data_IF_700422807709
#
_entry.id   IF_700422807709
#
_cell.length_a   1.000
_cell.length_b   1.000
_cell.length_c   1.000
_cell.angle_alpha   90.00
_cell.angle_beta   90.00
_cell.angle_gamma   90.00
#
_symmetry.space_group_name_H-M   'P 1'
#
loop_
_entity.id
_entity.type
_entity.pdbx_description
1 polymer ?
#
# COMPACT_ATOMS: atom_id res chain seq x y z
N UNK A 1 -31.76 -5.66 13.96
CA UNK A 1 -30.10 -5.23 15.00
C UNK A 1 -30.42 -4.26 15.53
N UNK A 2 -30.24 -3.90 17.13
CA UNK A 2 -31.11 -2.62 17.89
C UNK A 2 -29.27 -2.06 18.64
N UNK A 3 -28.74 -1.42 18.30
CA UNK A 3 -28.01 -0.54 19.10
C UNK A 3 -28.56 0.14 20.19
N UNK A 4 -28.14 0.52 21.21
CA UNK A 4 -28.94 1.20 22.41
C UNK A 4 -28.06 2.02 22.69
N UNK A 5 -28.10 3.25 23.27
CA UNK A 5 -27.59 4.33 23.78
C UNK A 5 -25.95 4.16 22.95
N UNK A 6 -26.47 4.81 21.92
CA UNK A 6 -25.32 5.42 20.97
C UNK A 6 -24.99 6.32 21.21
N UNK A 7 -24.15 6.98 20.87
CA UNK A 7 -23.70 8.61 20.99
C UNK A 7 -23.77 8.84 19.37
N UNK A 8 -24.74 9.71 18.62
CA UNK A 8 -24.58 10.41 17.51
C UNK A 8 -24.34 11.93 17.56
N UNK A 9 -23.52 12.36 17.39
CA UNK A 9 -23.04 13.65 17.41
C UNK A 9 -23.40 14.55 18.73
N UNK A 10 -23.01 14.17 19.59
CA UNK A 10 -23.17 14.58 20.78
C UNK A 10 -24.42 14.21 21.46
N UNK A 11 -25.36 13.47 21.15
CA UNK A 11 -26.91 13.17 21.21
C UNK A 11 -26.76 11.93 21.84
N UNK A 12 -27.63 11.04 22.54
CA UNK A 12 -27.83 9.56 22.94
C UNK A 12 -29.08 9.17 22.58
N UNK A 13 -28.95 8.44 21.04
CA UNK A 13 -29.99 7.81 20.94
C UNK A 13 -29.70 6.01 20.53
N UNK A 14 -31.21 5.67 20.53
CA UNK A 14 -31.04 3.67 19.98
C UNK A 14 -31.17 3.83 18.27
N UNK A 15 -30.38 3.13 18.42
CA UNK A 15 -30.55 2.58 16.52
C UNK A 15 -30.90 1.24 15.72
N UNK A 16 -31.93 1.18 15.52
CA UNK A 16 -32.34 0.26 14.65
C UNK A 16 -32.02 -0.05 13.22
N UNK A 17 -31.27 -0.97 13.19
CA UNK A 17 -30.58 -1.49 11.49
C UNK A 17 -31.45 -2.81 11.16
N UNK A 18 -31.59 -2.95 9.45
CA UNK A 18 -32.08 -4.51 9.08
C UNK A 18 -31.33 -4.23 7.46
N UNK A 19 -30.70 -5.21 7.45
CA UNK A 19 -29.82 -5.43 6.39
C UNK A 19 -28.66 -4.67 6.10
N UNK A 20 -28.85 -3.60 5.38
CA UNK A 20 -27.81 -2.30 5.26
C UNK A 20 -28.57 -1.07 5.31
N UNK A 21 -29.61 -1.30 6.07
CA UNK A 21 -30.34 0.24 6.17
C UNK A 21 -30.84 0.60 7.87
N UNK A 22 -30.37 1.86 8.11
CA UNK A 22 -30.98 2.27 9.34
C UNK A 22 -32.30 2.13 8.83
N UNK A 23 -33.07 1.88 9.76
CA UNK A 23 -34.88 2.24 9.90
C UNK A 23 -35.50 2.52 11.04
N UNK A 24 -34.50 3.21 11.54
CA UNK A 24 -35.16 4.02 13.11
C UNK A 24 -33.98 4.56 14.03
N UNK A 25 -34.54 5.88 14.40
CA UNK A 25 -33.40 6.13 15.32
C UNK A 25 -34.33 6.90 16.28
N UNK A 26 -34.48 6.66 17.34
CA UNK A 26 -34.91 7.70 18.45
C UNK A 26 -34.11 7.57 19.68
N UNK A 27 -35.02 8.15 20.92
CA UNK A 27 -33.89 8.59 22.27
C UNK A 27 -34.46 7.37 23.11
N UNK A 28 -34.82 6.30 22.60
CA UNK A 28 -35.42 5.33 23.24
C UNK A 28 -36.38 4.26 22.25
N UNK A 29 -36.04 2.77 22.37
CA UNK A 29 -36.53 1.87 21.47
C UNK A 29 -36.74 0.84 21.91
N UNK A 30 -37.98 -0.01 21.70
CA UNK A 30 -38.00 -1.27 22.28
C UNK A 30 -37.60 -2.29 21.65
N UNK A 31 -36.97 -3.05 22.23
CA UNK A 31 -36.24 -4.33 21.33
C UNK A 31 -37.70 -4.82 20.90
N UNK A 32 -37.56 -5.87 19.36
CA UNK A 32 -38.65 -6.88 19.09
C UNK A 32 -38.02 -7.91 19.05
N UNK A 33 -39.30 -9.02 19.40
CA UNK A 33 -38.43 -10.02 19.54
C UNK A 33 -37.67 -11.06 18.40
N UNK A 34 -36.72 -11.86 19.26
CA UNK A 34 -35.27 -12.03 18.69
C UNK A 34 -34.49 -10.87 17.94
N UNK A 35 -34.81 -9.85 17.95
CA UNK A 35 -33.43 -9.03 17.80
C UNK A 35 -32.61 -8.69 18.62
N UNK A 36 -31.32 -9.20 17.99
CA UNK A 36 -29.89 -8.51 18.66
C UNK A 36 -29.89 -7.65 18.94
N UNK A 37 -29.64 -7.19 20.49
CA UNK A 37 -29.42 -5.89 21.15
C UNK A 37 -27.94 -5.82 21.38
N UNK A 38 -27.20 -4.41 21.20
CA UNK A 38 -26.08 -4.25 21.72
C UNK A 38 -25.99 -2.85 22.41
N UNK A 39 -25.81 -3.01 23.23
CA UNK A 39 -25.61 -2.11 24.01
C UNK A 39 -24.25 -1.17 24.25
N UNK A 40 -24.18 0.16 23.30
CA UNK A 40 -23.39 0.81 23.32
C UNK A 40 -22.68 1.69 24.38
N UNK A 41 -23.34 1.71 25.25
CA UNK A 41 -22.83 2.42 26.81
C UNK A 41 -22.33 3.99 26.61
N UNK A 42 -22.78 4.74 25.43
CA UNK A 42 -22.52 6.16 25.27
C UNK A 42 -21.31 5.80 24.04
N UNK A 43 -21.28 4.95 23.45
CA UNK A 43 -20.07 4.94 22.70
C UNK A 43 -20.46 5.57 21.31
N UNK A 44 -19.61 6.22 20.41
CA UNK A 44 -20.25 6.87 18.90
C UNK A 44 -20.60 6.11 18.36
N UNK A 45 -21.27 5.87 17.24
CA UNK A 45 -21.76 5.15 15.73
C UNK A 45 -21.28 6.03 15.04
N UNK A 46 -20.59 5.64 14.25
CA UNK A 46 -19.63 5.93 13.26
C UNK A 46 -20.17 5.33 11.77
N UNK A 47 -19.92 6.05 10.80
CA UNK A 47 -19.95 5.15 9.81
C UNK A 47 -18.55 4.00 9.71
N UNK A 48 -18.87 3.55 8.88
CA UNK A 48 -17.20 2.38 8.79
C UNK A 48 -16.25 3.00 8.11
N UNK A 49 -14.90 2.80 8.78
CA UNK A 49 -13.91 3.53 8.08
C UNK A 49 -13.09 3.28 6.76
N UNK A 50 -12.92 4.48 5.70
CA UNK A 50 -12.02 4.20 4.83
C UNK A 50 -10.68 4.12 4.34
N UNK A 51 -9.74 2.75 4.25
CA UNK A 51 -8.35 3.36 4.02
C UNK A 51 -8.37 4.18 2.35
N UNK A 52 -7.62 5.05 2.12
CA UNK A 52 -7.74 5.65 1.44
C UNK A 52 -6.80 5.31 0.36
N UNK A 53 -5.34 4.55 1.32
CA UNK A 53 -4.34 3.92 0.35
C UNK A 53 -3.97 3.16 0.89
N UNK A 54 -4.20 1.77 -0.12
CA UNK A 54 -3.12 0.32 0.57
C UNK A 54 -3.14 -0.19 -0.40
N UNK A 55 -2.04 -0.97 -0.47
CA UNK A 55 -1.39 -1.94 -1.44
C UNK A 55 -1.61 -3.39 -1.15
N UNK A 56 -3.17 -3.95 -1.68
CA UNK A 56 -3.78 -5.01 -0.92
C UNK A 56 -2.83 -6.53 -0.83
N UNK A 57 -2.22 -6.52 -2.20
CA UNK A 57 -1.65 -8.04 -2.27
C UNK A 57 -0.17 -7.52 -1.39
N UNK A 58 0.14 -6.16 -1.39
CA UNK A 58 1.36 -6.62 -0.68
C UNK A 58 1.89 -6.40 0.61
N UNK A 59 0.44 -6.16 1.47
CA UNK A 59 -0.06 -5.80 2.74
C UNK A 59 -0.67 -7.10 3.23
N UNK A 60 -1.13 -8.15 2.35
CA UNK A 60 -1.11 -9.30 2.82
C UNK A 60 -0.24 -10.34 2.23
N UNK A 61 0.94 -9.90 1.83
CA UNK A 61 2.18 -10.90 1.51
C UNK A 61 3.26 -10.57 2.82
N UNK A 62 2.84 -9.42 3.43
CA UNK A 62 3.91 -8.81 4.56
C UNK A 62 3.30 -9.20 5.56
N UNK A 63 2.08 -9.76 5.78
CA UNK A 63 1.31 -10.94 6.66
C UNK A 63 1.99 -11.84 7.13
N UNK A 64 2.44 -12.24 5.63
CA UNK A 64 2.83 -13.92 5.81
C UNK A 64 4.34 -13.38 5.65
N UNK A 65 5.26 -12.75 5.96
CA UNK A 65 6.53 -12.78 5.86
C UNK A 65 7.02 -12.43 7.07
N UNK A 66 8.53 -13.04 7.16
CA UNK A 66 8.53 -12.45 8.60
C UNK A 66 9.83 -11.15 8.78
N UNK A 67 9.20 -10.92 10.06
CA UNK A 67 9.61 -9.39 10.16
C UNK A 67 11.51 -9.55 10.48
N UNK A 68 12.36 -8.48 9.91
CA UNK A 68 13.46 -8.54 9.68
C UNK A 68 13.92 -7.79 10.40
N UNK A 69 13.17 -6.73 10.86
CA UNK A 69 13.74 -5.22 11.21
C UNK A 69 13.17 -4.80 12.94
N UNK A 70 13.85 -3.69 13.32
CA UNK A 70 13.21 -3.62 14.91
C UNK A 70 11.28 -3.17 14.80
N UNK A 71 10.92 -3.45 15.58
CA UNK A 71 11.26 -3.95 16.92
C UNK A 71 11.54 -5.14 17.37
N UNK A 72 11.01 -5.97 16.33
CA UNK A 72 10.92 -7.64 16.55
C UNK A 72 12.42 -8.21 16.17
N UNK A 73 13.52 -7.58 15.42
CA UNK A 73 14.87 -7.95 15.13
C UNK A 73 15.45 -6.58 15.31
N UNK A 74 16.53 -6.73 16.35
CA UNK A 74 17.46 -5.93 16.31
C UNK A 74 19.24 -5.83 16.33
N UNK A 75 19.60 -7.05 15.60
CA UNK A 75 20.58 -7.41 15.33
C UNK A 75 20.79 -8.39 14.24
N UNK A 76 21.98 -9.07 13.73
CA UNK A 76 22.17 -9.45 12.75
C UNK A 76 21.93 -11.31 13.08
N UNK A 77 22.00 -11.62 14.25
CA UNK A 77 22.43 -12.78 14.87
C UNK A 77 20.82 -13.04 15.36
N UNK A 78 20.01 -12.28 15.79
CA UNK A 78 18.41 -12.26 15.93
C UNK A 78 18.26 -12.34 14.38
N UNK A 79 18.52 -11.50 13.14
CA UNK A 79 17.91 -11.94 11.78
C UNK A 79 18.21 -13.53 11.63
N UNK A 80 19.80 -13.86 11.83
CA UNK A 80 19.88 -15.23 11.41
C UNK A 80 19.06 -16.65 11.73
N UNK A 81 19.25 -16.18 13.16
CA UNK A 81 17.96 -17.01 14.26
C UNK A 81 16.87 -17.12 13.82
N UNK A 82 16.26 -16.03 13.38
CA UNK A 82 14.77 -15.74 12.52
C UNK A 82 14.68 -16.56 11.20
N UNK A 83 15.34 -16.26 10.40
CA UNK A 83 15.36 -16.70 9.19
C UNK A 83 15.53 -18.82 9.30
N UNK A 84 16.37 -18.70 10.40
CA UNK A 84 16.60 -20.10 10.71
C UNK A 84 15.63 -20.96 10.74
N UNK A 85 15.02 -20.50 11.87
CA UNK A 85 13.15 -20.64 12.60
C UNK A 85 12.49 -21.00 11.57
N UNK A 86 11.94 -19.93 10.75
CA UNK A 86 11.29 -19.96 9.71
C UNK A 86 11.14 -20.88 8.56
N UNK A 87 12.41 -20.94 8.48
CA UNK A 87 12.53 -22.18 6.96
C UNK A 87 12.65 -23.66 8.03
N UNK A 88 12.96 -24.01 9.27
CA UNK A 88 12.29 -25.16 9.84
C UNK A 88 10.75 -25.54 10.03
N UNK A 89 10.13 -24.16 10.21
CA UNK A 89 8.51 -24.37 9.79
C UNK A 89 8.30 -25.06 8.61
N UNK A 90 8.90 -23.99 7.68
CA UNK A 90 8.41 -24.27 6.22
C UNK A 90 9.40 -25.24 5.43
N UNK A 91 9.67 -26.47 5.59
CA UNK A 91 11.08 -26.78 4.88
C UNK A 91 10.93 -26.76 3.08
N UNK A 92 12.24 -26.36 2.56
CA UNK A 92 11.50 -26.84 0.58
C UNK A 92 11.09 -24.99 0.01
N UNK A 93 10.39 -24.14 1.05
CA UNK A 93 9.61 -23.02 0.75
C UNK A 93 11.05 -22.04 0.67
N UNK A 94 10.01 -20.79 0.59
CA UNK A 94 10.68 -19.66 0.08
C UNK A 94 10.62 -19.11 1.76
N UNK A 95 11.38 -18.60 2.23
CA UNK A 95 11.53 -17.73 3.62
C UNK A 95 11.58 -15.95 2.96
N UNK A 96 10.51 -15.54 2.93
CA UNK A 96 9.82 -14.10 2.23
C UNK A 96 10.39 -13.33 4.17
N UNK A 97 11.42 -12.48 4.07
CA UNK A 97 11.42 -11.25 4.89
C UNK A 97 11.03 -10.14 4.35
N UNK A 98 10.55 -9.10 5.48
CA UNK A 98 9.92 -7.91 5.07
C UNK A 98 10.69 -6.97 6.53
N UNK A 99 10.81 -5.09 5.85
CA UNK A 99 10.84 -4.41 6.91
C UNK A 99 12.90 -4.28 7.31
N UNK A 100 13.51 -5.16 6.56
CA UNK A 100 15.11 -4.65 7.16
C UNK A 100 15.52 -3.85 7.12
N UNK A 101 16.49 -3.39 8.15
CA UNK A 101 16.94 -2.05 7.75
C UNK A 101 18.40 -2.16 8.61
N UNK A 102 19.69 -1.87 8.02
CA UNK A 102 20.67 -1.75 8.71
C UNK A 102 20.81 -1.54 10.10
N UNK A 103 21.09 -2.51 10.83
CA UNK A 103 21.20 -2.24 12.59
C UNK A 103 22.02 -1.40 13.19
N UNK A 104 21.48 -0.64 14.14
CA UNK A 104 22.52 0.25 15.02
C UNK A 104 24.14 -0.05 15.29
N UNK A 105 25.07 0.41 15.00
CA UNK A 105 26.55 -0.05 15.23
C UNK A 105 27.25 -0.22 13.56
N UNK A 106 26.29 -0.67 12.42
CA UNK A 106 26.81 -0.93 11.49
C UNK A 106 26.65 0.46 10.61
N UNK A 107 26.84 1.62 10.75
CA UNK A 107 26.20 2.37 9.80
C UNK A 107 27.05 3.25 8.99
N UNK A 108 28.29 2.35 9.00
CA UNK A 108 29.20 2.49 7.54
C UNK A 108 28.35 1.66 6.16
N UNK A 109 27.79 1.83 5.51
CA UNK A 109 27.72 0.71 4.62
C UNK A 109 27.28 -0.89 4.45
N UNK A 110 27.24 -1.31 5.69
CA UNK A 110 26.77 -2.56 5.38
C UNK A 110 25.30 -3.70 5.57
N UNK A 111 24.53 -2.99 4.46
CA UNK A 111 23.53 -3.62 3.92
C UNK A 111 23.84 -5.31 4.15
N UNK A 112 23.37 -6.28 4.63
CA UNK A 112 23.19 -7.72 4.29
C UNK A 112 23.70 -7.74 3.02
N UNK A 113 24.52 -8.82 2.50
CA UNK A 113 24.33 -9.28 1.04
C UNK A 113 24.15 -10.77 0.52
N UNK A 114 24.33 -10.68 -0.39
CA UNK A 114 24.05 -12.45 -0.65
C UNK A 114 24.93 -13.57 0.29
N UNK A 115 26.24 -13.36 0.12
CA UNK A 115 26.90 -14.26 0.80
C UNK A 115 27.50 -14.01 2.72
N UNK A 116 26.45 -12.92 3.06
CA UNK A 116 25.74 -12.71 4.43
C UNK A 116 24.77 -14.11 4.54
N UNK A 117 23.99 -14.30 3.52
CA UNK A 117 22.83 -14.81 3.81
C UNK A 117 23.15 -16.22 3.67
N UNK A 118 23.59 -16.66 2.86
CA UNK A 118 24.30 -17.73 2.34
C UNK A 118 25.21 -18.03 3.33
N UNK A 119 26.02 -17.39 4.25
CA UNK A 119 26.70 -17.75 5.74
C UNK A 119 25.80 -17.83 6.90
N UNK A 120 24.86 -17.09 6.86
CA UNK A 120 24.13 -17.42 8.13
C UNK A 120 22.51 -17.69 7.84
N UNK A 121 22.02 -17.50 6.98
CA UNK A 121 20.79 -17.74 6.62
C UNK A 121 20.52 -19.38 6.68
N UNK A 122 19.74 -19.77 6.06
CA UNK A 122 19.28 -20.86 6.07
C UNK A 122 19.20 -21.62 4.77
N UNK A 123 19.28 -23.10 4.20
CA UNK A 123 20.07 -23.60 3.16
C UNK A 123 18.66 -23.91 2.00
N UNK A 124 17.59 -22.55 2.01
CA UNK A 124 16.39 -22.67 1.21
C UNK A 124 16.56 -21.22 0.01
N UNK A 125 15.47 -21.13 -0.50
CA UNK A 125 15.83 -19.66 -1.35
C UNK A 125 15.17 -18.70 0.11
N UNK A 126 16.22 -17.21 -0.28
CA UNK A 126 15.54 -16.56 1.08
C UNK A 126 15.24 -15.29 -0.24
N UNK A 127 14.31 -14.34 0.43
CA UNK A 127 14.60 -12.90 -0.20
C UNK A 127 13.64 -12.16 0.92
N UNK A 128 14.95 -10.99 1.12
CA UNK A 128 14.42 -10.00 2.40
C UNK A 128 14.05 -8.26 1.44
N UNK A 129 12.81 -8.16 2.05
CA UNK A 129 12.86 -6.34 1.08
C UNK A 129 12.99 -5.15 2.70
N UNK A 130 14.14 -4.93 2.08
CA UNK A 130 14.20 -3.52 2.76
C UNK A 130 13.08 -2.48 2.99
N UNK A 131 13.12 -2.19 4.55
CA UNK A 131 11.61 -1.21 4.52
C UNK A 131 11.53 -0.07 4.22
N UNK A 132 12.40 0.46 2.99
CA UNK A 132 11.98 1.20 1.75
C UNK A 132 10.84 0.91 0.75
N UNK A 133 10.86 -1.04 0.82
CA UNK A 133 9.97 -0.67 0.18
C UNK A 133 11.14 -1.39 -1.68
N UNK A 134 12.23 -0.78 -1.83
CA UNK A 134 12.72 -0.13 -3.05
C UNK A 134 13.52 -1.34 -3.10
N UNK A 135 14.49 -2.34 -2.16
CA UNK A 135 15.70 -3.26 -2.45
C UNK A 135 14.98 -4.54 -1.83
N UNK A 136 15.48 -5.34 -2.77
CA UNK A 136 15.10 -6.70 -2.30
C UNK A 136 16.43 -7.02 -1.92
N UNK A 137 16.70 -8.42 -0.89
CA UNK A 137 18.21 -9.29 -1.04
C UNK A 137 18.04 -10.62 -0.73
N UNK A 138 18.98 -11.44 -2.00
CA UNK A 138 18.52 -12.49 -1.86
C UNK A 138 19.94 -13.10 -1.79
N UNK A 139 19.71 -14.28 -1.59
CA UNK A 139 20.95 -15.40 -1.39
C UNK A 139 20.93 -16.11 -2.79
N UNK A 140 21.97 -17.01 -3.07
CA UNK A 140 22.42 -17.35 -3.78
C UNK A 140 21.39 -18.42 -4.70
N UNK A 141 20.57 -19.11 -3.47
CA UNK A 141 19.52 -19.65 -3.97
C UNK A 141 18.27 -19.05 -4.29
N UNK A 142 17.83 -18.05 -4.24
CA UNK A 142 17.19 -17.42 -4.46
C UNK A 142 17.35 -16.63 -5.59
N UNK A 143 18.50 -16.43 -6.11
CA UNK A 143 18.86 -15.54 -7.48
C UNK A 143 18.78 -16.89 -8.28
N UNK A 144 18.94 -18.10 -7.94
CA UNK A 144 18.74 -19.14 -8.72
C UNK A 144 17.82 -19.47 -9.46
N UNK A 145 16.69 -19.45 -8.25
CA UNK A 145 15.33 -19.65 -8.58
C UNK A 145 15.00 -18.64 -9.66
N UNK A 146 15.22 -17.13 -9.63
CA UNK A 146 15.14 -16.06 -10.05
C UNK A 146 15.44 -16.47 -11.83
N UNK A 147 16.64 -17.12 -12.02
CA UNK A 147 17.24 -17.45 -13.10
C UNK A 147 15.99 -18.52 -13.63
N UNK A 148 16.12 -19.45 -12.95
CA UNK A 148 15.47 -20.54 -13.69
C UNK A 148 13.81 -19.91 -14.36
N UNK A 149 13.62 -19.07 -13.60
CA UNK A 149 11.96 -18.72 -14.46
C UNK A 149 12.20 -17.07 -15.09
N UNK A 150 13.69 -17.50 -15.61
CA UNK A 150 13.98 -16.32 -16.68
C UNK A 150 14.08 -14.92 -16.55
N UNK A 151 14.08 -14.56 -15.14
CA UNK A 151 14.96 -13.00 -14.98
C UNK A 151 15.82 -12.95 -15.57
N UNK A 152 16.76 -11.83 -16.16
CA UNK A 152 18.16 -11.78 -16.82
C UNK A 152 18.48 -10.75 -15.57
N UNK A 153 19.53 -11.79 -14.37
CA UNK A 153 20.23 -10.90 -13.81
C UNK A 153 21.83 -10.92 -13.91
N UNK A 154 22.13 -8.96 -13.73
CA UNK A 154 23.52 -8.85 -14.10
C UNK A 154 24.60 -9.77 -13.24
N UNK A 155 25.74 -9.64 -13.07
CA UNK A 155 26.99 -9.94 -12.25
C UNK A 155 27.27 -9.54 -11.04
N UNK A 156 26.92 -8.18 -11.07
CA UNK A 156 26.60 -7.35 -9.77
C UNK A 156 25.45 -7.70 -8.86
N UNK A 157 24.35 -8.60 -9.32
CA UNK A 157 23.29 -8.85 -9.00
C UNK A 157 24.13 -10.24 -8.08
N UNK A 158 24.42 -10.92 -8.73
CA UNK A 158 24.77 -12.05 -8.33
C UNK A 158 25.85 -12.00 -7.40
N UNK A 159 26.46 -10.82 -7.29
CA UNK A 159 28.04 -10.91 -6.10
C UNK A 159 27.22 -10.09 -4.97
N UNK A 160 26.05 -9.52 -5.33
CA UNK A 160 25.71 -8.76 -3.55
C UNK A 160 24.08 -9.16 -3.70
N UNK A 161 23.63 -9.79 -4.22
CA UNK A 161 22.08 -10.26 -3.95
C UNK A 161 21.08 -9.11 -3.88
N UNK A 162 21.79 -7.52 -4.67
CA UNK A 162 20.74 -6.32 -4.20
C UNK A 162 19.88 -6.39 -5.68
N UNK A 163 18.71 -6.56 -5.51
CA UNK A 163 17.89 -5.74 -6.91
C UNK A 163 17.02 -4.68 -6.07
N UNK A 164 17.53 -3.49 -6.66
CA UNK A 164 17.08 -2.38 -6.61
C UNK A 164 15.83 -2.19 -7.63
N UNK A 165 14.45 -1.42 -7.32
CA UNK A 165 13.51 -1.15 -8.13
C UNK A 165 13.51 -2.15 -9.38
N UNK A 166 12.85 -3.12 -8.60
CA UNK A 166 13.08 -4.80 -9.95
C UNK A 166 12.40 -3.89 -11.03
N UNK A 167 13.34 -4.51 -12.04
CA UNK A 167 12.56 -4.85 -13.95
C UNK A 167 11.42 -5.38 -13.87
N UNK A 168 10.84 -5.61 -14.88
CA UNK A 168 9.83 -6.20 -15.61
C UNK A 168 10.56 -7.91 -15.59
N UNK A 169 11.27 -7.93 -15.82
CA UNK A 169 11.49 -9.64 -15.62
C UNK A 169 11.83 -10.16 -14.26
N UNK A 170 12.88 -9.48 -13.11
CA UNK A 170 12.48 -9.96 -11.79
C UNK A 170 11.04 -10.11 -11.61
N UNK A 171 10.23 -8.86 -11.83
CA UNK A 171 9.32 -8.52 -10.99
C UNK A 171 7.81 -10.32 -11.59
N UNK A 172 7.97 -10.64 -13.03
CA UNK A 172 7.44 -11.73 -13.83
C UNK A 172 7.84 -12.77 -12.90
N UNK A 173 9.03 -12.83 -12.80
CA UNK A 173 9.87 -14.39 -11.85
C UNK A 173 9.36 -14.16 -10.44
N UNK A 174 9.39 -13.33 -9.63
CA UNK A 174 8.47 -12.62 -7.96
C UNK A 174 7.01 -13.28 -8.65
N UNK A 175 6.73 -13.04 -9.17
CA UNK A 175 5.27 -13.00 -9.64
C UNK A 175 4.71 -14.52 -8.90
N UNK A 176 4.19 -14.59 -7.58
CA UNK A 176 3.13 -15.42 -7.05
C UNK A 176 1.40 -16.06 -7.60
N UNK A 177 1.38 -16.66 -7.00
CA UNK A 177 -0.10 -17.12 -7.26
C UNK A 177 -0.50 -15.56 -6.13
N UNK A 178 -2.03 -15.16 -6.52
CA UNK A 178 -2.74 -14.53 -5.74
C UNK A 178 -2.83 -14.69 -4.87
N UNK A 179 -2.52 -13.80 -3.94
CA UNK A 179 -2.81 -13.25 -2.08
C UNK A 179 -3.80 -13.81 -1.86
N UNK A 180 -3.82 -14.79 -0.60
CA UNK A 180 -5.12 -15.04 0.29
C UNK A 180 -5.23 -13.52 0.71
N UNK A 181 -6.70 -12.89 0.61
CA UNK A 181 -6.58 -11.86 1.30
C UNK A 181 -7.52 -12.20 2.24
N UNK A 182 -8.06 -12.89 2.59
CA UNK A 182 -9.23 -13.19 3.74
C UNK A 182 -8.42 -12.31 5.24
N UNK A 183 -7.57 -12.53 5.56
CA UNK A 183 -6.35 -12.72 7.00
C UNK A 183 -6.39 -11.12 7.01
N UNK A 184 -6.11 -10.53 5.93
CA UNK A 184 -6.12 -8.69 5.68
C UNK A 184 -7.10 -8.33 5.92
N UNK A 185 -8.61 -8.67 5.31
CA UNK A 185 -9.68 -8.54 5.27
C UNK A 185 -10.25 -8.68 6.61
N UNK A 186 -10.26 -9.35 7.48
CA UNK A 186 -10.42 -9.70 8.60
C UNK A 186 -9.86 -9.01 10.05
N UNK A 187 -8.40 -8.61 9.66
CA UNK A 187 -8.19 -7.50 10.14
C UNK A 187 -8.65 -6.10 10.04
N UNK A 188 -8.72 -5.99 8.96
CA UNK A 188 -9.32 -4.53 8.15
C UNK A 188 -10.52 -4.56 8.90
N UNK A 189 -11.57 -4.91 9.17
CA UNK A 189 -12.99 -5.77 9.49
C UNK A 189 -12.80 -5.21 11.15
N UNK A 190 -11.81 -5.74 11.78
CA UNK A 190 -11.53 -5.72 13.31
C UNK A 190 -11.36 -4.26 13.41
N UNK A 191 -10.69 -3.44 12.52
CA UNK A 191 -10.14 -2.12 12.89
C UNK A 191 -11.49 -1.21 12.27
N UNK A 192 -12.77 -1.66 11.96
CA UNK A 192 -13.53 -1.12 11.51
C UNK A 192 -13.30 -0.61 10.05
N UNK A 193 -12.72 -0.60 9.43
CA UNK A 193 -12.61 -0.67 7.56
C UNK A 193 -13.20 -1.53 6.90
N UNK A 194 -14.20 -0.56 6.34
CA UNK A 194 -15.56 -1.03 5.23
C UNK A 194 -14.72 -0.78 4.13
N UNK A 195 -14.33 0.18 4.21
CA UNK A 195 -13.84 0.57 2.52
C UNK A 195 -12.15 0.59 2.50
N UNK A 196 -11.68 0.24 1.31
CA UNK A 196 -10.18 0.62 1.14
C UNK A 196 -9.74 1.19 -0.72
N UNK A 197 -9.20 2.01 -1.24
CA UNK A 197 -8.57 2.43 -2.21
C UNK A 197 -7.08 1.68 -2.21
N UNK A 198 -7.35 0.98 -3.25
CA UNK A 198 -5.82 0.00 -3.64
C UNK A 198 -5.32 0.85 -4.65
N UNK A 199 -3.73 1.14 -4.26
CA UNK A 199 -3.37 2.37 -5.27
C UNK A 199 -2.42 1.54 -6.06
N UNK A 200 -2.07 0.45 -5.87
CA UNK A 200 -1.28 -0.06 -6.94
C UNK A 200 -0.87 0.01 -8.39
N UNK A 201 0.17 0.81 -9.10
CA UNK A 201 0.41 1.60 -10.24
C UNK A 201 -0.08 0.58 -11.29
N UNK A 202 0.24 -1.13 -11.20
CA UNK A 202 0.33 -1.63 -12.33
C UNK A 202 -0.81 -2.48 -12.24
N UNK A 203 -2.16 -2.14 -11.36
CA UNK A 203 -3.13 -2.96 -11.43
C UNK A 203 -3.80 -3.11 -12.95
N UNK A 204 -4.42 -4.46 -13.24
CA UNK A 204 -4.95 -4.40 -14.55
C UNK A 204 -6.04 -4.73 -14.71
N UNK A 205 -6.49 -5.13 -15.59
CA UNK A 205 -7.61 -5.70 -15.57
C UNK A 205 -7.65 -7.12 -15.03
N UNK A 206 -6.39 -7.88 -14.86
CA UNK A 206 -7.08 -9.49 -14.45
C UNK A 206 -6.82 -8.96 -12.99
N UNK A 207 -5.98 -8.26 -12.40
CA UNK A 207 -5.91 -7.92 -10.74
C UNK A 207 -7.51 -7.33 -10.67
N UNK A 208 -8.14 -6.47 -11.31
CA UNK A 208 -9.53 -6.14 -11.12
C UNK A 208 -10.63 -7.70 -10.93
N UNK A 209 -10.66 -8.45 -11.47
CA UNK A 209 -11.03 -9.43 -11.86
C UNK A 209 -10.98 -10.10 -10.46
N UNK A 210 -9.83 -10.42 -10.19
CA UNK A 210 -9.25 -11.48 -8.95
C UNK A 210 -9.92 -10.25 -7.35
N UNK A 211 -9.69 -8.80 -7.53
CA UNK A 211 -10.30 -8.83 -6.35
C UNK A 211 -12.01 -8.30 -6.70
N UNK A 212 -12.55 -8.37 -7.28
CA UNK A 212 -14.25 -8.27 -7.41
C UNK A 212 -14.73 -10.07 -7.24
N UNK A 213 -13.44 -11.10 -7.26
CA UNK A 213 -14.16 -12.01 -6.66
C UNK A 213 -13.40 -12.57 -4.90
N UNK A 214 -12.92 -11.84 -4.64
CA UNK A 214 -11.98 -12.20 -3.21
C UNK A 214 -12.13 -11.20 -2.22
N UNK A 215 -12.91 -9.61 -2.63
CA UNK A 215 -12.59 -9.06 -1.29
C UNK A 215 -14.12 -8.71 -0.92
N UNK A 216 -15.23 -9.30 -0.97
CA UNK A 216 -15.70 -9.32 0.47
C UNK A 216 -15.60 -9.84 1.37
N UNK A 217 -15.99 -8.81 2.54
CA UNK A 217 -17.46 -7.99 2.51
C UNK A 217 -16.79 -6.45 2.21
N UNK A 218 -15.45 -6.55 2.14
CA UNK A 218 -15.05 -4.78 2.03
C UNK A 218 -15.52 -3.86 0.46
N UNK A 219 -15.68 -2.88 0.16
CA UNK A 219 -16.24 -1.68 -0.49
C UNK A 219 -14.57 -2.00 -0.74
N UNK A 220 -14.22 -1.50 -2.26
CA UNK A 220 -13.13 -1.41 -2.96
C UNK A 220 -13.26 -0.39 -4.29
N UNK A 221 -11.90 0.47 -3.81
CA UNK A 221 -12.11 1.52 -5.15
C UNK A 221 -10.35 1.17 -5.68
N UNK A 222 -10.49 0.71 -6.91
CA UNK A 222 -9.21 -0.06 -7.53
C UNK A 222 -9.21 1.10 -8.74
N UNK A 223 -7.23 1.46 -8.15
CA UNK A 223 -6.54 2.22 -8.99
C UNK A 223 -5.55 1.60 -10.04
N UNK A 224 -5.04 1.79 -11.03
CA UNK A 224 -3.99 1.39 -11.79
C UNK A 224 -4.04 1.76 -12.78
N UNK A 225 -3.50 0.87 -14.05
CA UNK A 225 -2.96 1.24 -15.27
C UNK A 225 -4.48 2.01 -15.94
N UNK A 226 -4.08 2.46 -17.43
CA UNK A 226 -5.47 3.33 -17.96
C UNK A 226 -6.03 2.00 -18.78
N UNK A 227 -5.57 1.01 -19.08
CA UNK A 227 -6.41 -0.48 -19.38
C UNK A 227 -7.13 -0.79 -18.01
N UNK A 228 -7.52 -0.06 -16.92
CA UNK A 228 -8.27 -0.74 -16.28
C UNK A 228 -9.49 -0.19 -16.88
N UNK A 229 -9.67 0.64 -17.40
CA UNK A 229 -11.27 1.09 -18.00
C UNK A 229 -11.94 0.18 -18.83
N UNK A 230 -10.98 -0.85 -19.79
CA UNK A 230 -12.05 -1.98 -20.35
C UNK A 230 -12.56 -2.96 -19.22
N UNK A 231 -12.35 -2.69 -17.80
CA UNK A 231 -13.27 -3.44 -16.60
C UNK A 231 -14.65 -2.64 -16.33
N UNK A 232 -15.14 -1.38 -16.74
CA UNK A 232 -16.29 -0.53 -16.39
C UNK A 232 -17.15 -0.73 -16.48
N UNK A 233 -17.11 -1.75 -17.09
CA UNK A 233 -18.65 -2.61 -16.87
C UNK A 233 -19.21 -4.03 -16.67
N UNK A 234 -18.07 -4.26 -15.66
CA UNK A 234 -17.72 -4.85 -14.59
C UNK A 234 -17.96 -4.22 -13.11
N UNK A 235 -17.69 -3.22 -13.01
CA UNK A 235 -17.67 -2.56 -12.06
C UNK A 235 -19.52 -2.45 -11.41
N UNK A 236 -19.37 -2.85 -9.85
CA UNK A 236 -20.08 -2.87 -8.77
C UNK A 236 -20.27 -1.51 -8.01
N UNK A 237 -20.96 -1.70 -7.41
CA UNK A 237 -21.66 -0.99 -5.90
C UNK A 237 -20.43 -1.35 -4.57
N UNK A 238 -19.91 -2.60 -4.97
CA UNK A 238 -18.60 -2.64 -3.92
C UNK A 238 -17.49 -2.73 -4.37
N UNK A 239 -17.34 -2.92 -5.82
CA UNK A 239 -15.67 -2.75 -6.22
C UNK A 239 -16.02 -2.57 -7.49
N UNK A 240 -15.06 -1.37 -7.73
CA UNK A 240 -14.89 -0.22 -8.76
C UNK A 240 -13.72 0.05 -9.31
N UNK A 241 -13.60 0.78 -10.08
CA UNK A 241 -12.35 1.51 -10.80
C UNK A 241 -12.37 3.25 -10.39
N UNK A 242 -11.15 3.15 -9.77
CA UNK A 242 -10.41 4.83 -9.60
C UNK A 242 -9.48 5.55 -10.59
N UNK A 243 -9.10 5.77 -10.02
CA UNK A 243 -7.79 6.97 -10.52
C UNK A 243 -7.11 6.12 -11.69
N UNK A 244 -6.60 6.52 -12.48
CA UNK A 244 -5.23 6.53 -13.20
C UNK A 244 -4.00 6.75 -12.02
N UNK A 245 -2.98 5.64 -12.06
CA UNK A 245 -2.35 5.76 -10.62
C UNK A 245 -0.98 6.02 -11.88
N UNK A 246 -0.23 7.35 -11.21
CA UNK A 246 1.19 7.86 -11.62
C UNK A 246 1.99 7.64 -10.60
N UNK A 247 3.38 6.93 -11.00
CA UNK A 247 3.89 6.69 -9.92
C UNK A 247 5.30 6.83 -11.02
N UNK A 248 6.11 8.04 -10.37
CA UNK A 248 7.79 8.08 -10.91
C UNK A 248 8.40 8.33 -10.15
N UNK A 249 10.11 8.61 -9.83
CA UNK A 249 10.99 9.09 -8.84
C UNK A 249 12.03 10.01 -9.59
N UNK A 250 12.13 11.00 -8.72
CA UNK A 250 13.44 11.73 -9.28
C UNK A 250 14.57 11.27 -10.44
N UNK A 251 14.26 9.92 -10.28
CA UNK A 251 15.73 9.51 -11.28
C UNK A 251 15.26 8.92 -12.56
N UNK A 252 13.89 9.08 -12.46
CA UNK A 252 13.33 8.33 -13.66
C UNK A 252 11.92 9.77 -13.95
N UNK A 253 12.11 10.59 -13.76
CA UNK A 253 10.34 11.73 -14.24
C UNK A 253 10.56 12.30 -15.72
N UNK A 254 9.15 11.59 -16.11
CA UNK A 254 9.29 11.96 -17.66
C UNK A 254 9.01 13.73 -17.74
N UNK A 255 9.22 13.70 -18.97
CA UNK A 255 9.50 15.35 -19.56
C UNK A 255 7.54 15.78 -18.75
N UNK A 256 7.34 16.81 -19.21
CA UNK A 256 6.28 17.64 -18.71
C UNK A 256 5.36 17.19 -19.65
N UNK A 257 5.93 17.71 -21.25
CA UNK A 257 4.60 17.12 -21.82
C UNK A 257 4.31 15.53 -22.23
N UNK A 258 5.53 14.64 -21.90
CA UNK A 258 4.99 13.18 -21.46
C UNK A 258 3.27 12.77 -20.53
N UNK A 259 4.11 13.92 -18.76
CA UNK A 259 3.21 13.16 -18.23
C UNK A 259 1.44 14.13 -18.63
N UNK A 260 1.81 15.85 -19.13
CA UNK A 260 0.53 16.15 -19.38
C UNK A 260 -0.17 15.29 -20.52
N UNK A 261 0.18 14.69 -21.44
CA UNK A 261 -0.32 13.69 -22.23
C UNK A 261 -0.88 12.27 -21.54
N UNK A 262 -0.71 11.89 -20.90
CA UNK A 262 -0.46 10.94 -19.75
C UNK A 262 -2.14 11.22 -19.22
N UNK A 263 -1.88 12.40 -18.87
CA UNK A 263 -3.11 13.11 -17.87
C UNK A 263 -4.51 13.70 -18.29
N UNK A 264 -4.28 13.70 -19.19
CA UNK A 264 -5.42 14.36 -20.91
C UNK A 264 -5.67 12.65 -21.36
N UNK A 265 -5.08 12.09 -21.60
CA UNK A 265 -5.73 10.67 -21.63
C UNK A 265 -6.50 9.77 -20.52
N UNK A 266 -5.98 10.22 -19.62
CA UNK A 266 -6.92 9.91 -17.86
C UNK A 266 -8.24 10.26 -18.10
N UNK A 267 -7.85 12.03 -18.64
CA UNK A 267 -9.47 12.90 -18.38
C UNK A 267 -10.41 12.58 -19.61
N UNK A 268 -9.90 11.93 -20.74
CA UNK A 268 -10.22 11.55 -21.63
C UNK A 268 -11.35 10.29 -21.60
N UNK A 269 -10.87 9.32 -20.59
CA UNK A 269 -11.76 8.16 -19.68
C UNK A 269 -12.71 8.84 -18.60
N UNK A 270 -13.13 9.52 -18.18
CA UNK A 270 -13.97 10.33 -17.33
C UNK A 270 -13.01 9.96 -15.90
N UNK A 271 -11.57 9.53 -16.20
CA UNK A 271 -10.75 9.37 -14.89
C UNK A 271 -10.42 10.16 -14.36
N UNK A 272 -10.16 11.03 -12.52
CA UNK A 272 -8.48 11.68 -12.83
C UNK A 272 -7.72 10.69 -12.28
N UNK A 273 -6.33 11.50 -12.29
CA UNK A 273 -5.13 11.03 -11.34
C UNK A 273 -5.27 10.63 -10.37
N UNK A 274 -3.97 9.98 -9.55
CA UNK A 274 -3.65 9.98 -8.64
C UNK A 274 -2.06 9.83 -8.68
N UNK A 275 -1.24 10.65 -8.24
CA UNK A 275 0.17 10.72 -8.71
C UNK A 275 0.99 10.60 -7.21
N UNK A 276 1.76 9.96 -7.41
CA UNK A 276 3.05 9.34 -5.99
C UNK A 276 4.05 10.98 -6.03
N UNK A 277 3.97 11.22 -4.67
CA UNK A 277 4.87 12.68 -4.99
C UNK A 277 5.01 12.36 -3.24
N UNK A 278 6.38 12.13 -3.18
CA UNK A 278 7.07 11.97 -1.97
C UNK A 278 8.24 13.42 -1.81
N UNK A 279 8.58 13.49 -2.91
CA UNK A 279 9.88 14.90 -3.40
C UNK A 279 9.38 16.00 -3.56
N UNK A 280 9.57 17.06 -3.61
CA UNK A 280 9.41 18.50 -4.46
C UNK A 280 9.42 18.34 -5.56
N UNK A 281 10.30 17.94 -6.30
CA UNK A 281 10.28 17.92 -8.00
C UNK A 281 8.92 16.72 -8.57
N UNK A 282 9.38 15.63 -8.03
CA UNK A 282 7.64 15.10 -8.27
C UNK A 282 6.54 15.74 -7.85
N UNK A 283 6.22 16.58 -6.93
CA UNK A 283 4.93 17.49 -6.75
C UNK A 283 4.84 18.70 -7.71
N UNK A 284 6.11 19.03 -7.62
CA UNK A 284 6.24 20.55 -9.23
C UNK A 284 6.04 19.98 -10.12
N UNK A 285 6.30 19.13 -10.93
CA UNK A 285 6.43 18.49 -12.16
C UNK A 285 4.73 17.68 -12.14
N UNK A 286 4.01 17.16 -11.38
CA UNK A 286 2.75 16.96 -11.22
C UNK A 286 2.13 17.84 -11.10
N UNK A 287 2.32 18.93 -10.25
CA UNK A 287 1.03 20.35 -10.58
C UNK A 287 1.03 20.87 -10.98
N UNK A 288 2.40 21.14 -12.41
CA UNK A 288 2.63 21.52 -13.81
C UNK A 288 1.67 21.09 -14.57
N UNK A 289 1.77 19.75 -14.82
CA UNK A 289 1.28 18.62 -16.17
C UNK A 289 -0.11 18.55 -15.66
N UNK A 290 -0.71 18.66 -14.04
CA UNK A 290 -2.25 18.98 -14.17
C UNK A 290 -2.92 19.96 -14.57
N UNK A 291 -2.07 21.04 -14.52
CA UNK A 291 -2.55 22.89 -14.65
C UNK A 291 -2.75 22.50 -16.09
N UNK A 292 -1.63 22.07 -16.91
CA UNK A 292 -1.21 21.97 -18.35
C UNK A 292 -2.67 21.00 -19.15
N UNK A 293 -2.81 20.05 -18.25
CA UNK A 293 -3.82 19.22 -19.11
C UNK A 293 -5.27 19.92 -18.83
N UNK A 294 -4.99 21.03 -17.71
CA UNK A 294 -6.62 20.77 -17.27
C UNK A 294 -7.23 20.40 -16.21
N UNK A 295 -7.15 21.04 -14.86
CA UNK A 295 -6.98 20.21 -13.47
C UNK A 295 -8.94 19.85 -13.72
N UNK A 296 -8.80 18.46 -13.02
CA UNK A 296 -9.94 17.81 -12.90
C UNK A 296 -9.81 17.80 -11.51
N UNK A 297 -11.57 17.86 -10.63
CA UNK A 297 -11.41 17.69 -9.41
C UNK A 297 -11.63 15.97 -8.60
N UNK A 298 -11.22 15.28 -9.45
CA UNK A 298 -11.24 14.14 -9.41
C UNK A 298 -9.39 13.56 -9.21
N UNK A 299 -8.83 14.70 -9.65
CA UNK A 299 -7.40 14.52 -9.59
C UNK A 299 -6.81 14.66 -7.91
N UNK A 300 -6.18 13.55 -7.44
CA UNK A 300 -5.34 13.86 -6.64
C UNK A 300 -4.19 13.50 -6.42
N UNK A 301 -3.23 14.16 -5.61
CA UNK A 301 -2.14 13.62 -5.06
C UNK A 301 -2.11 12.63 -3.95
N UNK A 302 -0.87 11.72 -4.12
CA UNK A 302 -0.57 10.66 -2.75
C UNK A 302 0.20 11.42 -1.83
N UNK A 303 0.60 11.12 -0.57
CA UNK A 303 1.73 11.32 0.63
C UNK A 303 2.00 12.89 0.36
N UNK A 304 2.34 13.65 -0.83
CA UNK A 304 2.29 15.00 -0.33
C UNK A 304 3.60 15.35 0.48
N UNK A 305 4.80 14.34 0.85
CA UNK A 305 5.81 14.21 1.90
C UNK A 305 6.61 15.76 2.44
N UNK A 306 6.74 16.25 1.00
CA UNK A 306 7.29 17.43 0.82
C UNK A 306 6.80 18.40 0.19
N UNK A 307 6.21 19.36 1.23
CA UNK A 307 5.38 20.69 0.18
C UNK A 307 5.48 21.77 1.14
N UNK A 308 5.96 23.02 -0.09
CA UNK A 308 6.39 24.29 0.51
C UNK A 308 5.00 25.32 0.41
N UNK A 309 4.75 26.21 0.68
CA UNK A 309 3.79 26.83 1.04
C UNK A 309 3.19 27.50 -0.14
N UNK A 310 4.06 27.99 -1.37
CA UNK A 310 3.39 27.68 -2.91
C UNK A 310 3.08 26.78 -3.41
N UNK A 311 3.30 25.45 -3.40
CA UNK A 311 2.83 24.35 -3.83
C UNK A 311 1.35 24.26 -2.91
N UNK A 312 1.25 24.90 -1.69
CA UNK A 312 -0.11 24.51 -1.19
C UNK A 312 -0.92 25.21 -1.90
N UNK A 313 -0.39 26.41 -1.87
CA UNK A 313 -1.39 27.53 -2.64
C UNK A 313 -1.60 27.11 -4.15
N UNK A 314 -0.72 26.58 -5.15
CA UNK A 314 -1.32 26.00 -6.13
C UNK A 314 -1.83 24.81 -6.11
N UNK A 315 -1.99 23.75 -4.91
CA UNK A 315 -3.00 22.54 -4.87
C UNK A 315 -4.07 23.17 -4.54
N UNK A 316 -4.11 24.52 -3.63
CA UNK A 316 -5.75 24.84 -3.31
C UNK A 316 -6.14 25.60 -5.11
N UNK A 317 -5.24 26.52 -5.42
CA UNK A 317 -5.93 27.40 -6.77
C UNK A 317 -6.09 25.77 -7.80
N UNK A 318 -6.10 25.21 -8.36
CA UNK A 318 -5.98 24.13 -8.92
C UNK A 318 -7.86 22.67 -8.06
N UNK A 319 -7.23 23.14 -7.11
CA UNK A 319 -8.50 22.17 -6.31
C UNK A 319 -8.47 20.44 -6.27
N UNK A 320 -7.25 20.10 -6.21
CA UNK A 320 -6.77 18.99 -6.10
C UNK A 320 -6.62 18.50 -4.70
N UNK A 321 -7.64 17.07 -4.79
CA UNK A 321 -7.05 16.87 -3.37
C UNK A 321 -5.90 15.60 -2.83
N UNK A 322 -5.64 15.82 -1.78
CA UNK A 322 -4.43 15.02 -1.29
C UNK A 322 -4.67 13.93 -0.14
N UNK A 323 -3.56 12.66 -0.16
CA UNK A 323 -4.04 11.86 0.51
C UNK A 323 -2.62 11.33 1.19
N UNK A 324 -2.54 11.64 1.95
CA UNK A 324 -1.19 11.66 3.25
C UNK A 324 -1.49 10.69 4.01
N UNK A 325 0.02 10.29 4.97
CA UNK A 325 -0.03 9.34 5.99
C UNK A 325 0.64 9.36 6.98
N UNK A 326 -0.03 10.66 8.13
CA UNK A 326 0.88 11.62 9.05
C UNK A 326 1.40 10.56 10.01
N UNK A 327 0.92 8.80 10.28
CA UNK A 327 1.88 8.02 10.56
C UNK A 327 3.32 8.33 10.81
N UNK A 328 3.53 8.34 9.19
CA UNK A 328 5.29 8.50 8.68
C UNK A 328 5.75 9.18 9.25
N UNK A 329 5.59 10.52 9.76
CA UNK A 329 6.40 11.47 10.61
C UNK A 329 6.80 11.09 11.40
N UNK A 330 6.18 9.85 12.09
CA UNK A 330 6.72 9.26 13.92
C UNK A 330 7.35 8.16 13.41
N UNK A 331 7.08 7.33 11.87
CA UNK A 331 7.96 6.25 11.94
C UNK A 331 9.01 6.54 10.98
N UNK A 332 9.08 7.66 10.60
CA UNK A 332 10.92 7.84 9.67
C UNK A 332 11.17 9.54 9.89
N UNK A 333 10.92 9.66 11.11
CA UNK A 333 11.10 10.36 11.90
C UNK A 333 13.01 11.11 11.32
N UNK A 334 13.76 10.14 11.94
CA UNK A 334 15.36 10.29 11.21
C UNK A 334 15.54 10.54 9.56
N UNK A 335 14.67 9.90 9.12
CA UNK A 335 14.69 9.93 7.39
C UNK A 335 14.31 11.61 7.04
N UNK A 336 13.42 11.58 7.57
CA UNK A 336 12.54 13.14 7.29
C UNK A 336 13.33 14.07 7.60
N UNK A 337 13.98 14.27 8.71
CA UNK A 337 15.02 15.24 9.32
C UNK A 337 15.83 15.21 8.23
N UNK A 338 16.32 14.52 7.80
CA UNK A 338 17.93 14.26 7.21
C UNK A 338 17.73 14.67 5.22
N UNK A 339 16.24 14.50 4.89
CA UNK A 339 16.28 15.01 3.83
C UNK A 339 15.46 16.52 3.76
N UNK A 340 15.04 16.83 4.92
CA UNK A 340 14.11 18.53 4.86
C UNK A 340 15.92 19.18 5.08
N UNK A 341 16.57 18.65 6.03
CA UNK A 341 17.86 19.41 6.18
C UNK A 341 18.87 19.71 4.14
N UNK A 342 18.76 18.17 4.06
CA UNK A 342 19.16 18.64 2.47
C UNK A 342 18.77 19.68 1.70
N UNK A 343 17.08 19.81 1.79
CA UNK A 343 16.55 20.25 0.46
C UNK A 343 16.01 21.83 1.08
N UNK A 344 16.84 22.42 2.58
CA UNK A 344 15.74 24.07 2.60
C UNK A 344 17.27 24.69 2.57
#
# INVERSE_FOLDING_TARGET
MLFKKVDLENNIHDVRVHGDRILDIAPELVAEEGETVIHANGGALLPGLHDHHIHMNATAAALNSLSCGPPDVASEQELADALNKAAAQFPLQWVRGVGYYPFKGNEEHNIIDCDWLDKNGPDCPVRIQHRSGRLWIFNTKGLDALNMKGALLSDDIHRTGHIYDTDASVQEALASDPQNLSDLIDILLSYGITGVTEVTPRNSPEDFLNYLKHTAPLKMTIMGRPTLIDMIDKSTARVNIGHVKLHYHDHDLPSLETLTKEIEEAHSQGRGVASHCVTHAELLLTLAAIEAAGPSIKDRIEHAAIVTQEALDWIKQLNIGVVTQPSFIVARDEAYQQDIEQNM
#
